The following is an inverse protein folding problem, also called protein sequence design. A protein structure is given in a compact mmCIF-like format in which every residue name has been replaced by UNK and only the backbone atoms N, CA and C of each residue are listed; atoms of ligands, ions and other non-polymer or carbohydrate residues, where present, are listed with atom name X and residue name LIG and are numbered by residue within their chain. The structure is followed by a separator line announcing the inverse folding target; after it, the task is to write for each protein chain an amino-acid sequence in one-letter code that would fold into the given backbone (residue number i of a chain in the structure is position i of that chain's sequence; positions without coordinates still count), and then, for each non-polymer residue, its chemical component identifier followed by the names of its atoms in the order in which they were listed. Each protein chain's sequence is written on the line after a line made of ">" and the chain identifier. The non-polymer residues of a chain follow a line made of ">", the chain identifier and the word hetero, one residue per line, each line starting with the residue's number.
data_IF_139406741938
#
_entry.id   IF_139406741938
#
_cell.length_a   1.000
_cell.length_b   1.000
_cell.length_c   1.000
_cell.angle_alpha   90.00
_cell.angle_beta   90.00
_cell.angle_gamma   90.00
#
_symmetry.space_group_name_H-M   'P 1'
#
loop_
_entity.id
_entity.type
_entity.pdbx_description
1 polymer ?
#
# COMPACT_ATOMS: atom_id res chain seq x y z
N UNK A 1 6.90 -22.86 13.96
CA UNK A 1 7.98 -21.67 13.18
C UNK A 1 7.96 -21.65 12.02
N UNK A 2 7.09 -20.48 11.47
CA UNK A 2 7.03 -20.47 10.00
C UNK A 2 8.47 -20.24 9.09
N UNK A 3 8.64 -21.17 8.14
CA UNK A 3 9.88 -21.12 7.82
C UNK A 3 10.75 -19.61 7.19
N UNK A 4 11.48 -18.94 8.03
CA UNK A 4 12.31 -18.00 6.84
C UNK A 4 13.68 -18.49 5.86
N UNK A 5 13.01 -17.56 4.94
CA UNK A 5 13.84 -17.39 3.98
C UNK A 5 14.86 -16.61 3.47
N UNK A 6 16.07 -16.39 2.97
CA UNK A 6 16.90 -16.02 2.58
C UNK A 6 17.06 -15.25 1.65
N UNK A 7 16.78 -14.12 1.25
CA UNK A 7 17.15 -13.36 0.16
C UNK A 7 18.52 -12.78 -0.20
N UNK A 8 19.59 -13.24 -0.99
CA UNK A 8 20.39 -12.30 -1.14
C UNK A 8 20.33 -10.88 -2.22
N UNK A 9 20.67 -9.97 -2.16
CA UNK A 9 20.38 -8.65 -3.32
C UNK A 9 21.88 -8.31 -3.60
N UNK A 10 22.11 -7.76 -4.66
CA UNK A 10 22.78 -6.38 -4.91
C UNK A 10 22.59 -4.92 -4.88
N UNK A 11 23.75 -4.39 -4.43
CA UNK A 11 22.72 -2.82 -3.89
C UNK A 11 24.57 -2.34 -3.71
N UNK A 12 24.26 -0.93 -4.33
CA UNK A 12 25.16 0.19 -4.41
C UNK A 12 26.27 0.32 -3.28
N UNK A 13 27.26 0.58 -3.46
CA UNK A 13 27.96 0.72 -1.99
C UNK A 13 27.30 2.10 -1.48
N UNK A 14 27.00 3.24 -1.82
CA UNK A 14 26.46 4.33 -1.62
C UNK A 14 24.88 4.42 -0.42
N UNK A 15 24.23 3.37 -0.92
CA UNK A 15 23.03 2.66 -0.52
C UNK A 15 23.52 1.22 0.77
N UNK A 16 24.53 0.83 0.60
CA UNK A 16 25.39 0.18 1.63
C UNK A 16 26.05 1.17 2.84
N UNK A 17 26.56 2.06 2.46
CA UNK A 17 26.53 3.50 3.51
C UNK A 17 25.80 3.92 4.40
N UNK A 18 24.65 4.42 3.56
CA UNK A 18 23.65 5.00 3.91
C UNK A 18 22.86 4.29 4.86
N UNK A 19 22.96 3.01 4.73
CA UNK A 19 22.32 1.86 5.20
C UNK A 19 22.83 1.53 6.75
N UNK A 20 24.12 1.95 6.72
CA UNK A 20 25.14 1.52 7.69
C UNK A 20 24.92 2.87 8.85
N UNK A 21 25.16 4.16 8.40
CA UNK A 21 25.03 4.87 9.04
C UNK A 21 23.49 5.45 9.82
N UNK A 22 22.30 4.62 9.16
CA UNK A 22 20.96 4.51 9.66
C UNK A 22 21.30 3.77 10.92
N UNK A 23 21.45 2.97 10.61
CA UNK A 23 21.96 1.43 11.89
C UNK A 23 22.33 1.78 12.67
N UNK A 24 23.88 2.38 12.49
CA UNK A 24 24.11 3.31 13.36
C UNK A 24 23.65 4.16 14.42
N UNK A 25 23.15 4.88 13.88
CA UNK A 25 22.24 6.00 14.74
C UNK A 25 21.05 5.20 15.46
N UNK A 26 20.44 3.83 15.02
CA UNK A 26 19.43 3.19 15.78
C UNK A 26 19.67 1.92 16.18
N UNK A 27 20.77 1.91 16.45
CA UNK A 27 21.53 0.24 17.19
C UNK A 27 20.78 -1.14 16.20
N UNK A 28 20.37 -1.01 14.90
CA UNK A 28 19.71 -1.82 14.49
C UNK A 28 20.37 -2.38 13.25
N UNK A 29 20.25 -3.46 13.20
CA UNK A 29 21.25 -4.35 12.12
C UNK A 29 20.82 -4.30 10.63
N UNK A 30 21.82 -4.30 9.79
CA UNK A 30 21.01 -3.87 8.35
C UNK A 30 19.97 -4.66 7.97
N UNK A 31 19.88 -6.28 8.11
CA UNK A 31 18.64 -6.78 7.93
C UNK A 31 17.43 -6.02 8.40
N UNK A 32 17.14 -5.77 9.16
CA UNK A 32 16.50 -4.94 10.39
C UNK A 32 16.16 -3.98 9.36
N UNK A 33 16.92 -2.72 9.29
CA UNK A 33 16.19 -1.86 8.17
C UNK A 33 15.95 -1.92 6.96
N UNK A 34 16.32 -2.84 5.93
CA UNK A 34 15.99 -3.30 5.07
C UNK A 34 14.49 -4.60 4.87
N UNK A 35 14.28 -5.35 6.14
CA UNK A 35 13.23 -5.42 6.72
C UNK A 35 11.78 -4.98 6.76
N UNK A 36 12.52 -3.75 7.51
CA UNK A 36 11.73 -2.50 7.62
C UNK A 36 11.15 -1.89 6.55
N UNK A 37 11.55 -1.49 5.25
CA UNK A 37 11.79 -1.09 4.56
C UNK A 37 11.05 -1.62 3.32
N UNK A 38 10.95 -3.09 3.04
CA UNK A 38 10.36 -4.30 2.28
C UNK A 38 9.31 -4.33 2.80
N UNK A 39 8.66 -4.45 4.61
CA UNK A 39 7.20 -4.25 4.86
C UNK A 39 6.52 -2.66 4.86
N UNK A 40 7.40 -2.06 4.94
CA UNK A 40 6.90 -0.64 4.17
C UNK A 40 6.16 -0.26 2.82
N UNK A 41 7.50 -0.84 2.29
CA UNK A 41 6.63 -1.02 0.77
C UNK A 41 6.07 -1.73 0.03
N UNK A 42 5.81 -3.01 0.99
CA UNK A 42 4.64 -4.07 0.35
C UNK A 42 2.87 -3.16 1.23
N UNK A 43 3.63 -2.65 2.23
CA UNK A 43 1.76 -2.03 2.71
C UNK A 43 1.61 -0.61 1.97
N UNK A 44 2.55 -0.05 1.58
CA UNK A 44 2.30 0.95 0.35
C UNK A 44 1.89 0.80 -0.38
N UNK A 45 2.13 -0.80 -1.30
CA UNK A 45 1.51 -0.91 -2.60
C UNK A 45 0.19 -1.40 -2.14
N UNK A 46 -0.08 -2.43 -1.32
CA UNK A 46 -1.43 -2.68 -1.06
C UNK A 46 -2.31 -1.64 -0.76
N UNK A 47 -2.01 -0.64 0.06
CA UNK A 47 -2.83 0.60 -0.37
C UNK A 47 -3.53 1.59 -1.51
N UNK A 48 -2.22 1.20 -2.50
CA UNK A 48 -2.22 1.80 -3.76
C UNK A 48 -2.96 0.73 -4.66
N UNK A 49 -3.14 -0.99 -4.54
CA UNK A 49 -3.81 -1.68 -5.74
C UNK A 49 -5.37 -1.95 -4.84
N UNK A 50 -5.77 -1.27 -3.75
CA UNK A 50 -6.84 -1.06 -2.77
C UNK A 50 -7.92 0.29 -3.77
N UNK A 51 -6.63 1.43 -3.39
CA UNK A 51 -7.43 2.57 -4.14
C UNK A 51 -7.84 2.46 -5.31
N UNK A 52 -6.61 1.64 -5.93
CA UNK A 52 -7.03 1.33 -8.06
C UNK A 52 -8.83 0.52 -7.92
N UNK A 53 -8.67 -0.30 -7.02
CA UNK A 53 -10.04 -1.08 -7.23
C UNK A 53 -11.18 -0.37 -6.77
N UNK A 54 -10.59 0.16 -5.55
CA UNK A 54 -11.75 1.13 -5.16
C UNK A 54 -12.54 2.12 -6.29
N UNK A 55 -11.91 2.43 -7.08
CA UNK A 55 -11.77 3.79 -8.01
C UNK A 55 -12.47 3.10 -9.16
N UNK A 56 -12.11 1.30 -9.56
CA UNK A 56 -12.73 0.91 -10.74
C UNK A 56 -13.98 0.36 -10.16
N UNK A 57 -14.38 0.27 -9.20
CA UNK A 57 -15.43 -0.33 -8.90
C UNK A 57 -16.56 1.08 -8.73
N UNK A 58 -16.17 1.90 -8.55
CA UNK A 58 -16.89 3.06 -8.45
C UNK A 58 -17.46 3.40 -9.81
N UNK A 59 -16.41 3.58 -10.79
CA UNK A 59 -16.38 4.03 -12.36
C UNK A 59 -17.89 2.88 -12.86
N UNK A 60 -17.36 1.38 -12.20
CA UNK A 60 -18.27 0.28 -13.29
C UNK A 60 -19.93 0.35 -12.80
N UNK A 61 -19.83 0.88 -11.58
CA UNK A 61 -21.34 1.25 -10.63
C UNK A 61 -22.25 2.69 -10.85
N UNK A 62 -21.40 3.51 -11.65
CA UNK A 62 -21.67 4.51 -11.94
C UNK A 62 -22.61 4.94 -12.30
N UNK A 63 -23.37 4.38 -13.47
CA UNK A 63 -24.82 3.86 -13.81
C UNK A 63 -25.79 3.72 -12.82
N UNK A 64 -25.82 2.60 -12.32
CA UNK A 64 -26.20 2.16 -11.21
C UNK A 64 -26.16 2.95 -10.03
N UNK A 65 -25.58 3.81 -9.60
CA UNK A 65 -25.44 4.31 -8.41
C UNK A 65 -26.38 5.69 -8.99
N UNK A 66 -25.99 6.10 -10.00
CA UNK A 66 -27.17 7.56 -10.33
C UNK A 66 -28.48 7.40 -10.37
N UNK A 67 -28.55 6.13 -11.75
CA UNK A 67 -30.09 6.01 -11.61
C UNK A 67 -30.66 5.26 -10.20
N UNK A 68 -30.53 4.74 -9.07
CA UNK A 68 -30.42 4.81 -7.39
C UNK A 68 -31.05 6.03 -7.30
N UNK A 69 -30.11 6.34 -7.32
CA UNK A 69 -30.07 8.56 -6.57
C UNK A 69 -31.01 9.04 -7.19
N UNK A 70 -31.21 9.05 -8.23
CA UNK A 70 -32.22 9.84 -9.44
C UNK A 70 -33.77 9.07 -9.04
N UNK A 71 -33.58 8.19 -8.76
CA UNK A 71 -34.98 7.18 -7.82
C UNK A 71 -35.70 7.75 -6.91
N UNK A 72 -34.45 7.95 -6.13
CA UNK A 72 -34.41 8.07 -4.18
C UNK A 72 -34.95 9.83 -3.89
N UNK A 73 -34.14 10.65 -5.35
CA UNK A 73 -34.55 12.17 -4.88
C UNK A 73 -35.89 12.03 -5.27
N UNK A 74 -36.84 11.35 -5.93
CA UNK A 74 -37.77 11.64 -6.41
C UNK A 74 -38.78 11.13 -5.17
N UNK A 75 -38.76 9.89 -4.64
CA UNK A 75 -39.39 9.69 -3.97
C UNK A 75 -39.39 10.69 -2.13
N UNK A 76 -37.86 11.54 -2.27
CA UNK A 76 -37.66 12.15 -1.42
C UNK A 76 -38.68 13.57 -1.06
N UNK A 77 -39.12 13.95 -2.50
CA UNK A 77 -39.87 15.24 -2.86
C UNK A 77 -41.24 15.27 -2.88
N UNK A 78 -42.20 13.04 -2.94
CA UNK A 78 -43.57 13.17 -2.96
C UNK A 78 -43.54 13.05 -1.37
N UNK A 79 -42.91 13.05 -0.38
CA UNK A 79 -43.12 12.79 0.91
C UNK A 79 -43.24 13.96 1.67
#
# INVERSE_FOLDING_TARGET
>A
MPASRKIVVNVSEKMLAEIDQLGGITSRNRSEVVRDAIKQYLKEQRKRDLHEQMRKGYVEMGDINREIAEECFYGDHEA
#
